data_IF_444002034656
#
_entry.id   IF_444002034656
#
_cell.length_a   1.000
_cell.length_b   1.000
_cell.length_c   1.000
_cell.angle_alpha   90.00
_cell.angle_beta   90.00
_cell.angle_gamma   90.00
#
_symmetry.space_group_name_H-M   'P 1'
#
loop_
_entity.id
_entity.type
_entity.pdbx_description
1 polymer ?
#
# COMPACT_ATOMS: atom_id res chain seq x y z
N UNK A 1 -53.17 32.49 -27.09
CA UNK A 1 -52.41 31.37 -26.26
C UNK A 1 -50.90 31.78 -26.70
N UNK A 2 -50.38 32.88 -26.30
CA UNK A 2 -49.38 33.44 -26.07
C UNK A 2 -47.51 32.63 -26.23
N UNK A 3 -47.02 33.42 -27.16
CA UNK A 3 -45.07 32.67 -27.01
C UNK A 3 -44.93 32.87 -25.99
N UNK A 4 -45.09 33.54 -25.25
CA UNK A 4 -44.69 33.64 -23.98
C UNK A 4 -44.89 32.78 -22.74
N UNK A 5 -45.93 32.04 -22.93
CA UNK A 5 -46.73 30.70 -22.33
C UNK A 5 -45.90 29.53 -22.69
N UNK A 6 -44.95 29.57 -23.92
CA UNK A 6 -44.46 28.72 -24.60
C UNK A 6 -43.09 28.47 -24.21
N UNK A 7 -42.56 29.77 -24.11
CA UNK A 7 -40.96 29.63 -23.58
C UNK A 7 -41.21 30.09 -22.19
N UNK A 8 -41.87 29.86 -21.28
CA UNK A 8 -41.93 29.91 -19.91
C UNK A 8 -42.15 28.19 -19.40
N UNK A 9 -42.36 27.78 -20.23
CA UNK A 9 -42.63 25.88 -20.27
C UNK A 9 -41.32 25.22 -20.69
N UNK A 10 -40.57 26.21 -21.90
CA UNK A 10 -39.38 25.61 -21.71
C UNK A 10 -38.34 26.23 -20.73
N UNK A 11 -38.03 26.90 -20.11
CA UNK A 11 -37.32 27.54 -19.08
C UNK A 11 -37.52 26.80 -17.80
N UNK A 12 -38.72 25.91 -17.73
CA UNK A 12 -39.51 25.08 -16.73
C UNK A 12 -38.58 23.76 -17.05
N UNK A 13 -38.69 23.33 -18.17
CA UNK A 13 -37.65 22.09 -18.81
C UNK A 13 -36.48 22.02 -18.81
N UNK A 14 -35.96 23.29 -18.91
CA UNK A 14 -34.42 23.61 -18.50
C UNK A 14 -34.07 23.84 -16.98
N UNK A 15 -35.15 24.39 -16.35
CA UNK A 15 -34.47 23.86 -14.68
C UNK A 15 -34.32 22.65 -14.17
N UNK A 16 -35.34 21.66 -15.16
CA UNK A 16 -35.32 20.05 -14.64
C UNK A 16 -33.95 19.38 -15.07
N UNK A 17 -33.13 20.31 -15.86
CA UNK A 17 -31.97 19.62 -16.89
C UNK A 17 -30.95 20.16 -16.03
N UNK A 18 -30.87 21.38 -15.20
CA UNK A 18 -29.94 21.40 -13.65
C UNK A 18 -29.76 20.13 -13.06
N UNK A 19 -30.61 19.75 -12.10
CA UNK A 19 -30.17 18.50 -11.51
C UNK A 19 -29.63 17.58 -12.51
N UNK A 20 -30.00 17.21 -13.64
CA UNK A 20 -29.37 16.46 -14.17
C UNK A 20 -27.67 16.37 -14.62
N UNK A 21 -27.51 17.74 -14.86
CA UNK A 21 -26.19 18.20 -15.09
C UNK A 21 -25.25 18.39 -13.92
N UNK A 22 -25.20 18.35 -13.21
CA UNK A 22 -25.19 18.28 -11.93
C UNK A 22 -25.13 16.60 -11.27
N UNK A 23 -25.91 15.64 -11.35
CA UNK A 23 -25.52 14.24 -11.46
C UNK A 23 -24.47 13.70 -12.49
N UNK A 24 -24.78 14.50 -13.79
CA UNK A 24 -23.76 13.72 -14.26
C UNK A 24 -21.97 14.38 -13.97
N UNK A 25 -22.23 14.88 -13.69
CA UNK A 25 -20.51 15.74 -13.41
C UNK A 25 -20.30 15.12 -12.15
N UNK A 26 -21.07 14.65 -10.95
CA UNK A 26 -20.88 13.97 -9.82
C UNK A 26 -20.61 12.58 -9.87
N UNK A 27 -21.19 12.18 -11.05
CA UNK A 27 -20.58 10.76 -11.54
C UNK A 27 -19.64 10.03 -12.21
N UNK A 28 -19.37 11.31 -13.06
CA UNK A 28 -18.59 11.39 -13.68
C UNK A 28 -16.64 11.78 -12.58
N UNK A 29 -16.77 12.38 -11.85
CA UNK A 29 -15.92 12.83 -11.12
C UNK A 29 -15.46 11.73 -10.09
N UNK A 30 -16.63 10.94 -9.88
CA UNK A 30 -16.37 9.48 -9.13
C UNK A 30 -15.69 8.80 -9.48
N UNK A 31 -16.12 8.10 -11.02
CA UNK A 31 -15.65 7.37 -11.85
C UNK A 31 -14.12 7.51 -12.49
N UNK A 32 -13.96 8.88 -12.86
CA UNK A 32 -12.49 9.10 -12.55
C UNK A 32 -11.50 9.21 -11.26
N UNK A 33 -12.16 9.08 -10.22
CA UNK A 33 -11.38 8.83 -8.61
C UNK A 33 -11.35 7.54 -8.79
N UNK A 34 -12.21 6.51 -9.26
CA UNK A 34 -11.99 4.95 -9.23
C UNK A 34 -11.17 4.38 -10.18
N UNK A 35 -10.76 5.08 -12.04
CA UNK A 35 -9.98 5.25 -12.03
C UNK A 35 -8.52 5.13 -11.54
N UNK A 36 -8.45 6.64 -11.22
CA UNK A 36 -7.19 6.59 -10.18
C UNK A 36 -6.87 5.84 -9.16
N UNK A 37 -7.80 5.30 -8.60
CA UNK A 37 -7.39 4.40 -6.99
C UNK A 37 -6.77 3.06 -8.10
N UNK A 38 -7.61 2.45 -9.17
CA UNK A 38 -7.18 1.25 -9.39
C UNK A 38 -5.76 1.28 -10.53
N UNK A 39 -5.09 2.49 -10.83
CA UNK A 39 -3.87 2.89 -11.26
C UNK A 39 -2.73 2.68 -10.19
N UNK A 40 -3.37 3.15 -9.33
CA UNK A 40 -2.49 3.15 -7.86
C UNK A 40 -2.09 1.86 -7.45
N UNK A 41 -3.36 1.01 -7.05
CA UNK A 41 -3.24 0.21 -6.71
C UNK A 41 -2.51 -1.01 -7.59
N UNK A 42 -2.56 -1.38 -8.88
CA UNK A 42 -1.63 -1.95 -9.77
C UNK A 42 0.03 -1.45 -9.61
N UNK A 43 -0.13 -0.07 -9.62
CA UNK A 43 1.82 0.32 -8.98
C UNK A 43 1.69 -0.55 -8.08
N UNK A 44 1.06 -0.16 -6.71
CA UNK A 44 1.45 -0.59 -5.59
C UNK A 44 1.73 -2.27 -5.44
N UNK A 45 0.85 -2.74 -5.87
CA UNK A 45 0.97 -4.26 -6.44
C UNK A 45 2.31 -4.80 -6.93
N UNK A 46 2.84 -4.04 -8.33
CA UNK A 46 4.33 -3.92 -8.78
C UNK A 46 5.11 -3.60 -8.00
N UNK A 47 5.30 -2.89 -7.32
CA UNK A 47 6.34 -2.08 -6.47
C UNK A 47 6.44 -3.63 -5.04
N UNK A 48 5.13 -3.67 -4.88
CA UNK A 48 5.39 -5.19 -3.63
C UNK A 48 6.33 -6.01 -3.92
N UNK A 49 6.25 -6.78 -5.06
CA UNK A 49 6.52 -7.69 -5.89
C UNK A 49 8.40 -7.54 -6.02
N UNK A 50 8.73 -6.67 -6.15
CA UNK A 50 9.69 -6.40 -6.46
C UNK A 50 10.81 -5.89 -4.88
N UNK A 51 9.61 -5.17 -3.77
CA UNK A 51 10.81 -4.43 -2.95
C UNK A 51 10.76 -6.47 -2.02
N UNK A 52 9.77 -6.90 -1.77
CA UNK A 52 9.82 -8.38 -1.38
C UNK A 52 10.65 -8.92 -1.41
N UNK A 53 11.24 -9.51 -3.12
CA UNK A 53 12.30 -10.17 -3.52
C UNK A 53 13.33 -9.74 -3.35
N UNK A 54 13.43 -7.92 -3.59
CA UNK A 54 14.76 -8.02 -3.22
C UNK A 54 14.97 -8.23 -1.50
N UNK A 55 13.95 -7.82 -1.06
CA UNK A 55 14.28 -7.89 0.67
C UNK A 55 14.31 -9.46 0.82
N UNK A 56 13.90 -10.07 0.52
CA UNK A 56 14.10 -11.79 0.72
C UNK A 56 15.59 -11.59 0.21
N UNK A 57 16.05 -11.71 -0.96
CA UNK A 57 17.22 -11.80 -1.53
C UNK A 57 18.23 -11.16 -0.63
N UNK A 58 17.87 -9.74 0.13
CA UNK A 58 19.32 -9.62 1.07
C UNK A 58 19.38 -9.96 2.27
N UNK A 59 18.21 -10.92 2.70
CA UNK A 59 18.07 -11.76 3.70
C UNK A 59 18.73 -12.61 4.08
N UNK A 60 18.67 -13.17 2.55
CA UNK A 60 19.35 -14.79 2.46
C UNK A 60 20.83 -14.60 2.29
N UNK A 61 21.17 -13.58 1.72
CA UNK A 61 22.22 -13.52 1.42
C UNK A 61 23.31 -13.13 3.18
N UNK A 62 23.06 -12.17 3.44
CA UNK A 62 23.00 -12.43 5.10
C UNK A 62 23.10 -14.07 6.10
N UNK A 63 21.77 -14.51 5.94
CA UNK A 63 21.75 -15.72 6.25
C UNK A 63 22.65 -16.73 6.03
N UNK A 64 23.23 -16.90 4.33
CA UNK A 64 23.98 -17.73 4.16
C UNK A 64 25.44 -17.00 5.12
N UNK A 65 25.81 -16.08 4.91
CA UNK A 65 26.95 -15.21 5.34
C UNK A 65 27.07 -16.00 6.50
N UNK A 66 26.81 -15.69 7.67
CA UNK A 66 26.20 -16.13 8.99
C UNK A 66 26.61 -17.75 9.28
N UNK A 67 25.52 -18.18 8.10
CA UNK A 67 25.66 -20.16 8.64
C UNK A 67 27.26 -20.28 8.03
N UNK A 68 28.42 -19.47 7.26
CA UNK A 68 29.31 -20.05 6.89
C UNK A 68 30.46 -19.33 7.99
N UNK A 69 29.78 -19.18 9.05
CA UNK A 69 30.44 -18.30 10.15
C UNK A 69 30.73 -18.71 11.73
N UNK A 70 31.22 -19.64 12.35
CA UNK A 70 31.10 -20.39 13.59
C UNK A 70 30.36 -19.19 14.59
N UNK A 71 31.12 -18.17 14.55
CA UNK A 71 31.15 -17.08 15.43
C UNK A 71 29.28 -16.40 15.26
N UNK A 72 28.50 -16.45 14.38
CA UNK A 72 27.25 -15.95 14.00
C UNK A 72 26.04 -16.87 14.20
N UNK A 73 26.05 -18.33 14.67
CA UNK A 73 25.17 -19.39 14.82
C UNK A 73 24.18 -18.52 15.96
N UNK A 74 24.67 -17.50 16.90
CA UNK A 74 24.00 -16.73 17.50
C UNK A 74 22.50 -15.92 16.87
N UNK A 75 22.94 -15.75 16.01
CA UNK A 75 22.01 -14.60 15.24
C UNK A 75 20.92 -15.56 14.30
N UNK A 76 21.24 -16.81 13.67
CA UNK A 76 20.45 -17.90 13.06
C UNK A 76 19.08 -17.93 13.29
N UNK A 77 18.39 -17.57 15.10
CA UNK A 77 17.10 -17.67 15.08
C UNK A 77 16.23 -16.40 14.94
N UNK A 78 17.36 -15.14 14.75
CA UNK A 78 16.54 -13.78 14.82
C UNK A 78 16.72 -13.71 12.89
N UNK A 79 17.28 -14.08 12.32
CA UNK A 79 17.14 -14.35 11.19
C UNK A 79 16.20 -15.00 10.25
N UNK A 80 16.33 -16.00 11.05
CA UNK A 80 14.67 -17.48 10.49
C UNK A 80 13.69 -16.42 10.92
N UNK A 81 13.19 -16.09 12.00
CA UNK A 81 12.58 -14.97 12.19
C UNK A 81 12.08 -14.19 11.08
N UNK A 82 13.23 -13.31 11.14
CA UNK A 82 13.11 -12.09 9.71
C UNK A 82 12.48 -12.80 8.50
N UNK A 83 13.10 -13.73 8.26
CA UNK A 83 12.53 -14.60 6.74
C UNK A 83 11.00 -14.73 7.05
N UNK A 84 10.92 -15.51 7.66
CA UNK A 84 9.05 -15.73 8.55
C UNK A 84 8.39 -14.80 8.32
N UNK A 85 8.80 -13.53 8.66
CA UNK A 85 8.24 -12.49 8.63
C UNK A 85 8.11 -11.50 7.23
N UNK A 86 9.01 -11.74 6.62
CA UNK A 86 8.97 -11.70 5.03
C UNK A 86 8.02 -12.20 4.25
N UNK A 87 8.05 -13.24 5.12
CA UNK A 87 7.01 -14.64 4.25
C UNK A 87 5.08 -14.14 4.66
N UNK A 88 5.54 -13.79 6.08
CA UNK A 88 4.00 -13.45 6.26
C UNK A 88 3.52 -12.49 6.06
N UNK A 89 4.15 -10.99 5.54
CA UNK A 89 3.59 -10.14 4.74
C UNK A 89 3.27 -10.57 3.65
N UNK A 90 4.18 -11.50 2.80
CA UNK A 90 3.51 -11.42 1.18
C UNK A 90 2.39 -12.67 1.47
N UNK A 91 2.34 -13.50 2.72
CA UNK A 91 1.21 -14.36 1.82
C UNK A 91 -0.38 -13.92 2.40
N UNK A 92 0.16 -12.76 3.85
CA UNK A 92 -1.03 -12.34 4.28
C UNK A 92 -2.07 -12.12 3.51
N UNK A 93 -3.64 -12.06 3.46
CA UNK A 93 -4.88 -11.26 2.43
C UNK A 93 -4.84 -10.34 3.45
N UNK A 94 -4.54 -9.02 3.21
CA UNK A 94 -5.03 -8.02 3.31
C UNK A 94 -4.14 -6.70 4.27
N UNK A 95 -4.27 -5.55 3.74
CA UNK A 95 -3.50 -4.36 4.21
C UNK A 95 -3.50 -4.72 5.53
N UNK A 96 -4.15 -4.74 6.61
CA UNK A 96 -3.72 -4.09 7.93
C UNK A 96 -3.29 -5.35 8.51
N UNK A 97 -3.19 -6.75 8.35
CA UNK A 97 -2.60 -7.81 8.33
C UNK A 97 -1.10 -7.71 8.30
N UNK A 98 -0.78 -7.32 7.27
CA UNK A 98 0.69 -6.89 5.66
C UNK A 98 1.22 -5.78 6.77
N UNK A 99 0.51 -4.75 7.31
CA UNK A 99 0.91 -3.56 8.48
C UNK A 99 1.60 -3.95 9.55
N UNK A 100 0.71 -5.02 10.30
CA UNK A 100 1.21 -5.41 11.41
C UNK A 100 2.49 -6.60 11.24
N UNK A 101 2.83 -7.02 10.25
CA UNK A 101 3.77 -8.14 10.38
C UNK A 101 4.59 -7.17 9.65
N UNK A 102 4.75 -6.19 8.79
CA UNK A 102 5.65 -4.97 8.71
C UNK A 102 6.80 -4.45 9.61
N UNK A 103 5.47 -3.85 11.32
CA UNK A 103 5.65 -3.65 12.21
C UNK A 103 6.59 -4.50 12.95
N UNK A 104 6.35 -5.94 12.59
CA UNK A 104 7.01 -6.77 13.41
C UNK A 104 8.46 -6.99 12.87
N UNK A 105 8.71 -6.77 11.27
CA UNK A 105 9.83 -7.27 10.76
C UNK A 105 10.67 -6.36 10.91
N UNK A 106 10.12 -4.82 10.96
CA UNK A 106 11.32 -3.69 11.38
C UNK A 106 11.49 -3.81 12.74
N UNK A 107 10.29 -4.38 13.95
CA UNK A 107 11.18 -4.56 15.30
C UNK A 107 12.11 -5.36 15.84
N UNK A 108 12.26 -6.43 14.47
CA UNK A 108 12.87 -7.66 14.63
C UNK A 108 14.67 -7.34 14.01
N UNK A 109 14.10 -6.08 12.48
CA UNK A 109 15.45 -5.86 12.41
C UNK A 109 16.44 -4.76 12.70
N UNK A 110 15.31 -4.21 13.75
CA UNK A 110 15.87 -2.91 14.40
C UNK A 110 16.72 -3.36 15.90
N UNK A 111 16.66 -4.87 16.16
CA UNK A 111 16.90 -5.38 17.05
C UNK A 111 18.41 -6.42 16.39
N UNK A 112 18.30 -7.03 15.27
CA UNK A 112 19.51 -7.58 14.43
C UNK A 112 20.59 -6.79 13.97
N UNK A 113 20.18 -5.89 13.01
CA UNK A 113 21.02 -4.88 12.92
C UNK A 113 22.23 -4.44 13.11
N UNK A 114 21.98 -3.93 14.31
CA UNK A 114 23.34 -3.52 15.29
C UNK A 114 23.93 -4.85 15.81
N UNK A 115 23.67 -5.59 15.97
CA UNK A 115 24.65 -6.68 16.22
C UNK A 115 25.72 -7.44 15.02
N UNK A 116 24.71 -7.16 13.44
CA UNK A 116 25.82 -7.20 12.58
C UNK A 116 26.33 -6.39 12.16
N UNK A 117 26.39 -5.75 12.19
CA UNK A 117 26.87 -4.47 12.43
C UNK A 117 28.05 -4.16 12.82
N UNK A 118 27.99 -4.51 14.47
CA UNK A 118 28.76 -4.53 15.54
C UNK A 118 30.14 -5.79 14.97
N UNK A 119 29.55 -6.98 14.48
CA UNK A 119 30.45 -8.59 14.59
C UNK A 119 30.54 -8.73 13.00
N UNK A 120 30.48 -7.95 11.85
CA UNK A 120 30.56 -7.80 10.29
C UNK A 120 30.57 -6.73 10.26
N UNK A 121 30.60 -5.56 10.37
CA UNK A 121 30.39 -4.26 9.72
C UNK A 121 31.56 -4.25 9.07
N UNK A 122 32.91 -4.45 8.91
CA UNK A 122 33.29 -4.42 8.01
C UNK A 122 33.74 -5.20 7.09
N UNK A 123 32.66 -6.52 7.04
CA UNK A 123 32.47 -7.36 5.66
C UNK A 123 31.49 -6.25 4.64
N UNK A 124 31.98 -6.41 3.06
CA UNK A 124 31.60 -5.45 2.36
C UNK A 124 30.18 -6.18 2.25
N UNK A 125 29.80 -7.66 1.78
CA UNK A 125 28.30 -7.95 1.61
C UNK A 125 27.74 -7.79 2.72
N UNK A 126 27.88 -7.46 4.02
CA UNK A 126 26.87 -7.62 5.23
C UNK A 126 26.32 -6.07 5.34
N UNK A 127 27.37 -5.13 4.82
CA UNK A 127 27.03 -4.01 4.56
C UNK A 127 26.12 -3.58 3.95
N UNK A 128 26.30 -4.19 2.14
CA UNK A 128 25.79 -3.91 1.12
C UNK A 128 24.36 -4.34 1.45
N UNK A 129 24.03 -5.96 1.94
CA UNK A 129 23.08 -6.60 1.97
C UNK A 129 22.26 -5.84 3.56
N UNK A 130 22.87 -4.82 3.91
CA UNK A 130 21.82 -4.13 5.26
C UNK A 130 21.07 -3.20 4.84
N UNK A 131 22.14 -2.36 3.95
CA UNK A 131 21.55 -1.23 3.18
C UNK A 131 20.49 -1.69 2.29
N UNK A 132 20.66 -2.68 1.42
CA UNK A 132 19.28 -3.07 0.54
C UNK A 132 17.81 -3.88 1.42
N UNK A 133 18.20 -3.92 2.54
CA UNK A 133 17.03 -4.44 3.72
C UNK A 133 16.76 -3.02 4.37
N UNK A 134 17.79 -2.46 4.84
CA UNK A 134 17.03 -0.86 5.54
C UNK A 134 15.81 -0.37 4.46
N UNK A 135 16.84 0.23 3.00
CA UNK A 135 16.17 0.39 1.90
C UNK A 135 14.72 0.06 1.50
N UNK A 136 14.59 -1.41 1.09
CA UNK A 136 13.68 -1.56 1.20
C UNK A 136 12.59 -2.08 2.09
N UNK A 137 13.03 -1.95 3.35
CA UNK A 137 12.01 -1.78 4.34
C UNK A 137 11.44 -0.37 4.60
N UNK A 138 12.30 0.61 4.06
CA UNK A 138 11.28 2.38 4.12
C UNK A 138 10.75 1.68 3.21
N UNK A 139 10.44 1.25 1.98
CA UNK A 139 9.99 1.65 0.79
C UNK A 139 9.09 0.74 0.64
N UNK A 140 8.77 -0.54 1.48
CA UNK A 140 7.66 -1.32 1.66
C UNK A 140 6.74 -0.55 2.80
N UNK A 141 6.94 -0.10 3.61
CA UNK A 141 6.52 0.54 4.61
C UNK A 141 5.66 1.90 3.88
N UNK A 142 6.53 2.45 2.57
CA UNK A 142 5.65 3.89 2.32
C UNK A 142 4.98 3.44 1.40
N UNK A 143 4.84 1.75 0.77
CA UNK A 143 3.74 1.67 -0.26
C UNK A 143 2.08 0.93 0.66
N UNK A 144 2.60 0.02 1.77
CA UNK A 144 2.06 -0.49 2.43
C UNK A 144 0.56 0.59 3.54
N UNK A 145 1.15 1.88 3.68
CA UNK A 145 0.73 2.98 4.00
C UNK A 145 -0.01 3.82 3.00
N UNK A 146 0.33 3.98 1.79
CA UNK A 146 -0.41 4.05 0.24
C UNK A 146 -1.93 3.31 0.32
N UNK A 147 -1.39 1.88 0.66
CA UNK A 147 -2.64 1.24 -0.04
C UNK A 147 -3.32 1.37 1.22
N UNK A 148 -3.20 1.54 2.93
CA UNK A 148 -4.21 1.86 3.82
C UNK A 148 -5.08 3.41 3.11
N UNK A 149 -3.94 4.17 2.51
CA UNK A 149 -4.95 5.35 2.33
C UNK A 149 -5.82 5.14 1.74
N UNK A 150 -5.23 4.10 -0.23
CA UNK A 150 -6.06 3.95 -0.83
C UNK A 150 -7.69 3.12 -0.61
N UNK A 151 -7.42 2.19 0.46
CA UNK A 151 -8.71 1.38 0.98
C UNK A 151 -9.15 2.27 1.98
N UNK A 152 -9.16 3.30 2.63
CA UNK A 152 -9.61 4.84 3.45
C UNK A 152 -10.43 4.99 2.29
N UNK A 153 -9.99 5.83 1.24
CA UNK A 153 -10.69 6.31 0.31
C UNK A 153 -11.55 5.83 -0.45
N UNK A 154 -11.90 4.52 -0.69
CA UNK A 154 -12.79 3.96 -1.54
C UNK A 154 -13.92 3.40 -0.36
N UNK A 155 -13.70 3.33 0.83
CA UNK A 155 -14.56 2.88 2.02
C UNK A 155 -15.52 4.47 2.07
N UNK A 156 -14.61 5.60 2.06
CA UNK A 156 -15.46 6.83 2.33
C UNK A 156 -15.86 7.16 0.78
N UNK A 157 -15.52 7.13 -0.46
CA UNK A 157 -16.48 6.98 -1.57
C UNK A 157 -17.62 5.83 -1.98
N UNK A 158 -17.78 4.95 -1.48
CA UNK A 158 -18.66 3.81 -0.85
C UNK A 158 -19.82 4.25 -0.25
N UNK A 159 -18.96 5.21 1.00
CA UNK A 159 -20.20 5.52 1.85
C UNK A 159 -20.76 6.90 1.12
N UNK A 160 -19.84 7.69 1.03
CA UNK A 160 -20.78 8.62 0.01
C UNK A 160 -22.22 8.04 -1.21
N UNK A 161 -21.79 7.09 -1.97
CA UNK A 161 -22.54 6.27 -2.58
C UNK A 161 -23.89 5.61 -1.94
N UNK A 162 -23.23 5.13 -0.97
CA UNK A 162 -24.78 4.74 -0.16
C UNK A 162 -25.92 6.08 0.39
N UNK A 163 -24.72 6.74 1.11
CA UNK A 163 -25.85 8.21 1.28
C UNK A 163 -26.42 8.74 0.48
N UNK A 164 -25.97 8.89 -0.80
CA UNK A 164 -26.46 9.61 -2.21
C UNK A 164 -27.84 8.47 -2.61
N UNK A 165 -27.70 7.32 -2.52
CA UNK A 165 -28.89 6.42 -2.71
C UNK A 165 -30.07 6.45 -1.63
N UNK A 166 -29.63 6.53 -0.49
CA UNK A 166 -30.64 6.41 0.74
C UNK A 166 -31.02 8.13 0.94
N UNK A 167 -30.86 9.17 0.40
CA UNK A 167 -31.56 10.79 0.52
C UNK A 167 -32.30 10.28 -0.99
N UNK A 168 -32.15 9.77 -2.08
CA UNK A 168 -33.09 9.71 -2.85
C UNK A 168 -34.39 8.78 -2.58
N UNK A 169 -34.60 7.85 -2.08
CA UNK A 169 -35.78 7.26 -1.12
C UNK A 169 -36.63 8.26 -0.53
#
# INVERSE_FOLDING_TARGET
>A
MGVLSWLKNIFKGLFKIKNIFGKFNSDFDFDRRLIGIDQRKKRTARFENEAFKELSDAAHEIFDYINKHENAKSFQGELYNFLEQVQDIRDSSGITVQLNHYRKLVSVWRELNPHLQKNFGADAKIIKASKIVNQQLMELGKELNLEMDLLNEEKHLAQQKLDLINSEI
#
